data_IF_557676447468
#
_entry.id   IF_557676447468
#
_cell.length_a   1.000
_cell.length_b   1.000
_cell.length_c   1.000
_cell.angle_alpha   90.00
_cell.angle_beta   90.00
_cell.angle_gamma   90.00
#
_symmetry.space_group_name_H-M   'P 1'
#
loop_
_entity.id
_entity.type
_entity.pdbx_description
1 polymer ?
#
# COMPACT_ATOMS: atom_id res chain seq x y z
N UNK A 1 19.56 -15.84 31.23
CA UNK A 1 20.00 -15.94 30.07
C UNK A 1 18.50 -15.43 29.46
N UNK A 2 18.97 -14.99 27.93
CA UNK A 2 18.18 -14.07 27.51
C UNK A 2 17.93 -14.65 26.02
N UNK A 3 17.10 -15.18 25.99
CA UNK A 3 16.56 -15.75 24.65
C UNK A 3 15.78 -14.87 23.61
N UNK A 4 17.11 -15.22 21.82
CA UNK A 4 16.23 -13.81 21.54
C UNK A 4 15.19 -14.28 20.51
N UNK A 5 14.19 -13.57 20.26
CA UNK A 5 12.77 -13.51 20.16
C UNK A 5 12.99 -13.33 18.75
N UNK A 6 12.90 -14.56 17.85
CA UNK A 6 12.87 -14.31 16.75
C UNK A 6 11.52 -13.87 16.23
N UNK A 7 11.43 -12.98 15.41
CA UNK A 7 10.75 -11.88 15.19
C UNK A 7 10.08 -12.62 13.56
N UNK A 8 8.88 -13.65 13.48
CA UNK A 8 8.90 -14.09 11.93
C UNK A 8 9.00 -13.11 11.09
N UNK A 9 9.46 -13.42 9.94
CA UNK A 9 9.67 -12.28 8.64
C UNK A 9 8.56 -13.00 8.18
N UNK A 10 7.07 -11.75 7.21
CA UNK A 10 6.12 -11.91 6.47
C UNK A 10 6.95 -12.38 5.16
N UNK A 11 6.45 -13.35 4.39
CA UNK A 11 6.62 -13.85 2.82
C UNK A 11 5.39 -12.58 2.17
N UNK A 12 5.98 -12.30 1.05
CA UNK A 12 5.33 -11.74 0.12
C UNK A 12 3.86 -11.97 0.30
N UNK A 13 3.57 -13.08 0.23
CA UNK A 13 1.91 -13.59 -0.39
C UNK A 13 1.71 -12.95 1.69
N UNK A 14 2.01 -13.38 2.34
CA UNK A 14 1.32 -12.55 3.40
C UNK A 14 1.20 -11.30 3.74
N UNK A 15 2.26 -10.33 3.21
CA UNK A 15 2.15 -8.79 2.83
C UNK A 15 1.13 -8.56 2.03
N UNK A 16 1.06 -9.29 0.73
CA UNK A 16 -0.10 -9.02 0.10
C UNK A 16 -1.48 -9.05 0.81
N UNK A 17 -1.76 -9.75 1.57
CA UNK A 17 -2.68 -10.73 2.07
C UNK A 17 -3.40 -9.01 3.78
N UNK A 18 -1.82 -9.10 4.00
CA UNK A 18 -2.22 -7.69 4.83
C UNK A 18 -2.22 -6.40 4.62
N UNK A 19 -1.53 -6.26 3.57
CA UNK A 19 -1.94 -5.35 2.36
C UNK A 19 -3.17 -4.65 2.09
N UNK A 20 -3.88 -5.54 1.31
CA UNK A 20 -5.27 -5.27 0.74
C UNK A 20 -6.36 -5.65 2.05
N UNK A 21 -6.00 -6.32 3.23
CA UNK A 21 -7.43 -6.23 4.18
C UNK A 21 -7.08 -5.38 5.16
N UNK A 22 -5.64 -4.54 5.21
CA UNK A 22 -5.69 -4.14 6.96
C UNK A 22 -5.02 -2.53 6.21
N UNK A 23 -3.70 -2.76 5.32
CA UNK A 23 -2.77 -1.53 5.88
C UNK A 23 -3.97 -0.24 4.22
N UNK A 24 -4.17 -0.89 3.07
CA UNK A 24 -4.70 -0.19 2.05
C UNK A 24 -6.09 0.46 2.54
N UNK A 25 -7.19 -0.29 3.33
CA UNK A 25 -8.33 0.44 3.77
C UNK A 25 -7.94 1.48 5.21
N UNK A 26 -6.89 1.17 5.71
CA UNK A 26 -6.27 2.29 7.15
C UNK A 26 -5.90 3.68 6.61
N UNK A 27 -5.01 3.27 5.26
CA UNK A 27 -4.26 4.31 4.12
C UNK A 27 -5.60 5.27 3.93
N UNK A 28 -6.38 4.70 3.29
CA UNK A 28 -7.74 5.70 2.93
C UNK A 28 -8.25 6.32 3.39
N UNK A 29 -8.51 5.39 4.56
CA UNK A 29 -9.67 6.38 6.12
C UNK A 29 -8.35 7.44 6.76
N UNK A 30 -7.26 7.15 6.96
CA UNK A 30 -6.33 8.29 7.59
C UNK A 30 -5.76 8.88 6.47
N UNK A 31 -6.01 9.15 4.96
CA UNK A 31 -6.04 10.13 3.88
C UNK A 31 -7.18 11.15 4.50
N UNK A 32 -8.41 10.57 4.59
CA UNK A 32 -9.73 11.29 4.60
C UNK A 32 -10.57 10.73 3.47
N UNK A 33 -9.86 9.60 2.35
CA UNK A 33 -11.28 9.48 1.23
C UNK A 33 -11.90 8.47 1.70
N UNK A 34 -12.97 8.72 0.68
CA UNK A 34 -14.44 6.89 0.58
C UNK A 34 -13.77 5.93 0.30
N UNK A 35 -14.28 4.67 1.02
CA UNK A 35 -13.69 3.97 0.50
C UNK A 35 -14.72 3.31 -0.73
N UNK A 36 -13.41 2.89 -1.31
CA UNK A 36 -13.90 2.77 -3.11
C UNK A 36 -13.51 3.66 -3.94
N UNK A 37 -12.87 4.56 -3.45
CA UNK A 37 -12.07 6.05 -4.11
C UNK A 37 -10.78 5.18 -4.47
N UNK A 38 -10.11 4.40 -4.02
CA UNK A 38 -9.21 3.95 -4.66
C UNK A 38 -9.29 2.36 -5.02
N UNK A 39 -9.03 1.71 -6.26
CA UNK A 39 -9.00 0.28 -6.13
C UNK A 39 -7.94 0.43 -6.74
N UNK A 40 -7.07 -1.23 -6.59
CA UNK A 40 -5.88 -1.58 -6.43
C UNK A 40 -6.25 -2.79 -7.53
N UNK A 41 -5.64 -3.15 -8.42
CA UNK A 41 -5.77 -4.29 -9.23
C UNK A 41 -5.18 -5.51 -8.63
N UNK A 42 -5.33 -6.70 -8.59
CA UNK A 42 -4.75 -7.52 -7.80
C UNK A 42 -3.02 -8.08 -7.93
N UNK A 43 -3.07 -7.97 -10.10
CA UNK A 43 -1.73 -8.32 -10.42
C UNK A 43 -0.94 -7.17 -9.93
N UNK A 44 -1.21 -5.88 -9.12
CA UNK A 44 -0.56 -4.61 -9.01
C UNK A 44 0.63 -5.22 -7.65
N UNK A 45 -0.12 -5.98 -6.69
CA UNK A 45 0.51 -6.04 -5.32
C UNK A 45 1.78 -6.48 -5.33
N UNK A 46 2.12 -7.38 -6.43
CA UNK A 46 3.76 -7.83 -6.60
C UNK A 46 4.62 -6.77 -6.78
N UNK A 47 4.04 -5.70 -7.85
CA UNK A 47 4.84 -4.48 -8.04
C UNK A 47 5.03 -3.79 -7.01
N UNK A 48 4.14 -3.79 -5.74
CA UNK A 48 4.27 -2.50 -4.51
C UNK A 48 5.37 -3.27 -3.70
N UNK A 49 5.52 -4.68 -3.22
CA UNK A 49 5.85 -4.91 -2.84
C UNK A 49 7.14 -5.43 -2.53
N UNK A 50 7.35 -6.14 -3.74
CA UNK A 50 8.58 -6.50 -4.62
C UNK A 50 9.72 -5.68 -3.91
N UNK A 51 9.61 -4.18 -4.66
CA UNK A 51 10.41 -3.32 -4.70
C UNK A 51 11.44 -2.76 -3.51
N UNK A 52 10.02 -3.14 -1.99
CA UNK A 52 10.57 -2.83 -0.79
C UNK A 52 11.87 -3.69 0.27
N UNK A 53 12.20 -4.80 -0.73
CA UNK A 53 13.11 -5.95 -0.64
C UNK A 53 12.95 -6.77 0.65
N UNK A 54 14.02 -7.13 1.35
CA UNK A 54 13.91 -7.82 2.57
C UNK A 54 13.50 -7.35 4.19
N UNK A 55 12.57 -6.10 3.65
CA UNK A 55 11.54 -6.08 5.27
C UNK A 55 10.89 -6.89 5.47
N UNK A 56 11.30 -7.79 6.68
CA UNK A 56 10.92 -8.95 7.45
C UNK A 56 9.69 -8.37 8.27
N UNK A 57 9.46 -6.83 8.11
CA UNK A 57 8.03 -6.47 9.07
C UNK A 57 7.22 -5.76 7.60
N UNK A 58 5.94 -5.42 7.93
CA UNK A 58 4.96 -4.50 7.10
C UNK A 58 5.28 -2.66 7.02
N UNK A 59 6.46 -2.68 7.51
CA UNK A 59 6.63 -0.40 7.40
C UNK A 59 6.94 0.08 6.16
N UNK A 60 7.48 -0.77 5.69
CA UNK A 60 7.83 -0.05 4.19
C UNK A 60 6.72 0.11 3.32
N UNK A 61 5.87 -0.87 3.65
CA UNK A 61 4.44 -1.59 2.76
C UNK A 61 3.81 -0.43 3.18
N UNK A 62 3.47 -0.14 4.83
CA UNK A 62 2.31 0.59 5.26
C UNK A 62 2.35 2.15 4.62
N UNK A 63 3.87 2.64 4.68
CA UNK A 63 4.46 3.71 4.24
C UNK A 63 4.08 4.31 2.79
N UNK A 64 4.57 3.15 1.65
CA UNK A 64 4.06 3.18 0.52
C UNK A 64 1.95 3.25 0.26
N UNK A 65 1.84 2.57 1.35
CA UNK A 65 0.74 2.95 0.58
C UNK A 65 -0.26 4.57 1.46
N UNK A 66 0.40 4.72 2.94
CA UNK A 66 -0.20 6.09 2.64
C UNK A 66 0.57 7.04 1.65
N UNK A 67 1.25 6.63 1.07
CA UNK A 67 1.95 7.60 0.09
C UNK A 67 1.32 7.74 -1.08
N UNK A 68 0.49 6.50 -1.40
CA UNK A 68 -0.36 6.23 -2.16
C UNK A 68 -1.26 7.21 -2.56
N UNK A 69 -2.27 6.58 -1.13
CA UNK A 69 -3.20 7.56 -0.48
C UNK A 69 -3.20 8.98 -0.76
N UNK A 70 -2.28 9.46 0.23
CA UNK A 70 -2.32 10.88 0.45
C UNK A 70 -1.66 11.94 -1.02
N UNK A 71 -1.09 10.88 -2.01
CA UNK A 71 -1.11 11.39 -3.58
C UNK A 71 -2.48 11.82 -4.26
N UNK A 72 -3.25 10.13 -3.91
CA UNK A 72 -4.70 10.56 -4.43
C UNK A 72 -5.76 11.50 -3.86
N UNK A 73 -5.61 11.65 -2.64
CA UNK A 73 -6.17 12.84 -1.78
C UNK A 73 -5.67 14.16 -2.15
N UNK A 74 -5.01 14.37 -2.44
CA UNK A 74 -4.56 15.38 -3.11
C UNK A 74 -5.04 15.78 -3.90
N UNK A 75 -4.83 14.96 -5.61
CA UNK A 75 -5.90 14.99 -6.67
C UNK A 75 -7.26 15.09 -6.58
N UNK A 76 -8.04 14.27 -5.38
CA UNK A 76 -9.29 14.76 -5.10
C UNK A 76 -9.61 15.78 -4.99
N UNK A 77 -8.84 16.62 -3.73
CA UNK A 77 -8.97 17.63 -3.68
C UNK A 77 -8.60 19.13 -4.74
N UNK A 78 -8.07 18.80 -5.54
CA UNK A 78 -7.71 19.45 -7.63
C UNK A 78 -8.95 19.13 -7.76
N UNK A 79 -10.13 18.60 -7.54
CA UNK A 79 -11.21 18.17 -8.09
C UNK A 79 -11.00 17.17 -9.47
N UNK A 80 -9.99 16.23 -9.16
CA UNK A 80 -10.41 15.08 -10.15
C UNK A 80 -11.03 13.91 -9.40
N UNK A 81 -12.00 13.51 -10.11
CA UNK A 81 -13.10 12.10 -9.91
C UNK A 81 -12.28 10.89 -9.91
N UNK A 82 -12.66 10.53 -8.75
CA UNK A 82 -12.39 8.93 -8.85
C UNK A 82 -13.81 8.19 -9.17
N UNK A 83 -13.49 6.89 -9.38
CA UNK A 83 -12.29 6.02 -8.55
C UNK A 83 -11.48 5.62 -9.54
N UNK A 84 -9.95 6.15 -8.30
CA UNK A 84 -8.60 6.18 -8.81
C UNK A 84 -8.04 4.52 -8.82
N UNK A 85 -8.39 3.69 -10.21
CA UNK A 85 -7.37 2.38 -10.40
C UNK A 85 -6.54 2.39 -10.44
N UNK A 86 -5.53 1.64 -9.53
CA UNK A 86 -4.33 1.65 -9.62
C UNK A 86 -3.72 0.27 -10.47
N UNK A 87 -3.16 0.21 -11.67
CA UNK A 87 -2.69 -0.82 -12.71
C UNK A 87 -1.95 -0.67 -12.70
N UNK A 88 -1.19 -2.05 -13.48
CA UNK A 88 0.60 -2.32 -13.61
C UNK A 88 1.15 -1.22 -14.39
N UNK A 89 0.31 -0.73 -15.26
CA UNK A 89 0.98 0.55 -16.00
C UNK A 89 1.25 1.75 -15.26
N UNK A 90 0.08 2.06 -14.33
CA UNK A 90 0.36 3.67 -13.72
C UNK A 90 0.62 3.26 -12.08
N UNK A 91 1.45 2.13 -11.71
CA UNK A 91 1.45 2.12 -10.52
C UNK A 91 2.57 2.89 -9.94
N UNK A 92 3.68 3.04 -10.83
CA UNK A 92 4.59 4.17 -10.77
C UNK A 92 4.89 4.97 -10.67
N UNK A 93 3.53 5.70 -11.33
CA UNK A 93 3.13 7.33 -10.72
C UNK A 93 2.72 7.71 -9.04
N UNK A 94 2.17 6.61 -8.94
CA UNK A 94 1.52 6.39 -7.42
C UNK A 94 2.54 6.41 -6.39
N UNK A 95 3.60 5.06 -6.28
CA UNK A 95 4.70 4.76 -5.61
C UNK A 95 5.74 5.34 -6.22
N UNK A 96 6.04 6.54 -4.99
CA UNK A 96 7.40 6.69 -5.80
C UNK A 96 8.83 6.54 -4.99
N UNK A 97 9.58 6.13 -5.89
CA UNK A 97 10.99 5.14 -4.86
C UNK A 97 11.54 5.82 -4.12
#
# INVERSE_FOLDING_TARGET
>A
RLEPIQMPAYSDEEKMTIGKNYLLPKAIAGAGLQPGQIIVDEGVWPAIIRPLGFDAGIRSLNRTLEGLARKIARAVVEGKPGPFKITAENVGEYISS
#
